data_IF_548111538483
#
_entry.id   IF_548111538483
#
_cell.length_a   1.000
_cell.length_b   1.000
_cell.length_c   1.000
_cell.angle_alpha   90.00
_cell.angle_beta   90.00
_cell.angle_gamma   90.00
#
_symmetry.space_group_name_H-M   'P 1'
#
loop_
_entity.id
_entity.type
_entity.pdbx_description
1 polymer ?
#
# COMPACT_ATOMS: atom_id res chain seq x y z
N UNK A 1 -70.09 -0.33 -5.23
CA UNK A 1 -69.10 -0.78 -4.03
C UNK A 1 -68.03 -1.10 -5.21
N UNK A 2 -67.21 -0.34 -5.15
CA UNK A 2 -65.92 -0.83 -5.71
C UNK A 2 -65.17 -0.87 -4.75
N UNK A 3 -64.56 -2.15 -5.28
CA UNK A 3 -63.43 -2.89 -4.45
C UNK A 3 -62.02 -2.35 -5.03
N UNK A 4 -61.29 -1.17 -4.21
CA UNK A 4 -59.84 -1.16 -4.79
C UNK A 4 -58.60 -1.80 -4.38
N UNK A 5 -58.23 -2.56 -4.84
CA UNK A 5 -57.35 -3.94 -4.96
C UNK A 5 -55.59 -3.09 -5.00
N UNK A 6 -55.55 -3.20 -3.76
CA UNK A 6 -54.05 -2.20 -3.47
C UNK A 6 -53.04 -3.37 -3.40
N UNK A 7 -52.74 -3.56 -4.56
CA UNK A 7 -51.52 -4.62 -5.08
C UNK A 7 -49.89 -3.98 -4.82
N UNK A 8 -49.46 -4.28 -2.86
CA UNK A 8 -48.26 -3.85 -2.53
C UNK A 8 -46.92 -4.56 -3.43
N UNK A 9 -46.76 -3.81 -4.40
CA UNK A 9 -45.39 -4.44 -4.71
C UNK A 9 -43.99 -4.37 -3.62
N UNK A 10 -44.24 -5.58 -3.22
CA UNK A 10 -42.67 -5.72 -2.58
C UNK A 10 -41.34 -5.72 -3.63
N UNK A 11 -40.80 -4.58 -3.66
CA UNK A 11 -39.54 -4.10 -3.86
C UNK A 11 -38.39 -4.90 -3.74
N UNK A 12 -38.58 -6.63 -3.09
CA UNK A 12 -37.25 -7.20 -3.36
C UNK A 12 -36.16 -6.13 -3.62
N UNK A 13 -35.34 -5.37 -3.36
CA UNK A 13 -33.97 -5.29 -3.87
C UNK A 13 -32.80 -6.62 -3.58
N UNK A 14 -32.81 -7.37 -4.54
CA UNK A 14 -31.90 -8.33 -5.06
C UNK A 14 -30.64 -7.72 -4.89
N UNK A 15 -29.95 -7.92 -3.61
CA UNK A 15 -28.62 -6.83 -3.44
C UNK A 15 -27.57 -7.81 -4.87
N UNK A 16 -26.79 -7.93 -5.67
CA UNK A 16 -26.20 -8.47 -6.47
C UNK A 16 -25.15 -9.10 -5.50
N UNK A 17 -24.96 -10.23 -5.62
CA UNK A 17 -23.88 -11.30 -4.65
C UNK A 17 -22.24 -9.98 -5.00
N UNK A 18 -21.41 -9.89 -3.88
CA UNK A 18 -20.17 -9.67 -4.81
C UNK A 18 -19.67 -10.50 -5.30
N UNK A 19 -18.70 -9.88 -6.66
CA UNK A 19 -18.02 -10.04 -7.57
C UNK A 19 -16.96 -11.40 -7.54
N UNK A 20 -16.49 -11.13 -6.39
CA UNK A 20 -15.48 -12.03 -5.77
C UNK A 20 -15.41 -12.27 -4.35
N UNK A 21 -14.61 -13.35 -4.42
CA UNK A 21 -14.87 -14.03 -2.86
C UNK A 21 -13.70 -13.30 -1.82
N UNK A 22 -12.42 -13.08 -2.44
CA UNK A 22 -11.32 -12.04 -1.87
C UNK A 22 -10.82 -11.43 -3.35
N UNK A 23 -10.30 -10.11 -2.96
CA UNK A 23 -9.38 -9.59 -3.80
C UNK A 23 -8.43 -9.71 -4.21
N UNK A 24 -7.34 -10.20 -3.76
CA UNK A 24 -5.89 -10.77 -4.03
C UNK A 24 -6.15 -12.21 -4.91
N UNK A 25 -7.39 -12.33 -5.20
CA UNK A 25 -7.36 -13.64 -6.12
C UNK A 25 -8.02 -12.95 -7.66
N UNK A 26 -8.22 -11.52 -7.81
CA UNK A 26 -8.54 -11.13 -8.88
C UNK A 26 -8.11 -11.27 -10.22
N UNK A 27 -7.01 -11.11 -10.80
CA UNK A 27 -6.03 -12.00 -11.67
C UNK A 27 -4.64 -12.28 -10.63
N UNK A 28 -4.16 -12.95 -10.67
CA UNK A 28 -2.48 -13.48 -10.44
C UNK A 28 -1.54 -12.26 -11.46
N UNK A 29 -0.23 -11.77 -10.71
CA UNK A 29 0.54 -11.09 -11.26
C UNK A 29 -0.25 -9.93 -11.63
N UNK A 30 -0.63 -9.02 -11.12
CA UNK A 30 -0.94 -7.88 -11.40
C UNK A 30 0.27 -6.80 -10.71
N UNK A 31 1.13 -7.26 -9.85
CA UNK A 31 2.39 -7.06 -9.74
C UNK A 31 3.55 -8.00 -9.60
N UNK A 32 4.32 -8.35 -10.73
CA UNK A 32 5.45 -9.41 -11.54
C UNK A 32 6.53 -9.45 -10.42
N UNK A 33 7.23 -10.08 -10.33
CA UNK A 33 8.47 -10.26 -9.21
C UNK A 33 9.32 -9.74 -10.06
N UNK A 34 9.15 -9.01 -11.57
CA UNK A 34 10.10 -8.44 -11.99
C UNK A 34 9.72 -6.42 -12.19
N UNK A 35 8.66 -6.46 -11.72
CA UNK A 35 8.43 -5.00 -11.07
C UNK A 35 9.44 -3.86 -10.67
N UNK A 36 9.61 -3.05 -10.70
CA UNK A 36 10.80 -2.01 -9.90
C UNK A 36 10.19 -1.95 -8.35
N UNK A 37 11.44 -2.39 -7.87
CA UNK A 37 11.40 -2.37 -6.33
C UNK A 37 12.19 -1.26 -5.85
N UNK A 38 11.96 -0.28 -5.03
CA UNK A 38 12.50 0.74 -4.17
C UNK A 38 13.19 -0.48 -3.29
N UNK A 39 14.12 -1.41 -3.09
CA UNK A 39 14.73 -1.94 -2.39
C UNK A 39 16.27 -1.71 -2.83
N UNK A 40 17.24 -0.90 -1.48
CA UNK A 40 18.75 -0.78 -1.96
C UNK A 40 19.71 -1.81 -0.92
N UNK A 41 19.39 -1.52 0.21
CA UNK A 41 20.03 -2.72 0.94
C UNK A 41 19.47 -3.11 2.25
N UNK A 42 20.15 -3.98 2.71
CA UNK A 42 20.14 -4.68 3.86
C UNK A 42 21.24 -5.41 4.42
N UNK A 43 21.18 -4.08 6.20
CA UNK A 43 22.22 -4.13 6.62
C UNK A 43 21.76 -5.43 8.31
N UNK A 44 22.97 -6.21 8.57
CA UNK A 44 22.84 -7.13 9.78
C UNK A 44 23.18 -6.38 11.12
N UNK A 45 21.81 -6.18 11.93
CA UNK A 45 21.95 -5.75 13.32
C UNK A 45 21.93 -6.86 14.46
N UNK A 46 22.50 -7.57 13.71
CA UNK A 46 22.91 -8.88 15.04
C UNK A 46 21.49 -9.73 15.07
N UNK A 47 21.47 -9.78 16.87
CA UNK A 47 20.07 -10.38 17.59
C UNK A 47 19.85 -10.01 19.18
N UNK A 48 18.29 -9.68 18.95
CA UNK A 48 17.67 -8.77 19.98
C UNK A 48 16.56 -9.33 20.78
N UNK A 49 16.37 -8.77 21.75
CA UNK A 49 15.12 -9.28 22.03
C UNK A 49 13.67 -8.56 21.57
N UNK A 50 12.99 -9.56 21.16
CA UNK A 50 11.73 -8.31 20.73
C UNK A 50 10.52 -9.18 21.08
N UNK A 51 9.50 -8.31 20.68
CA UNK A 51 7.85 -9.21 20.92
C UNK A 51 7.62 -9.26 19.54
N UNK A 52 7.20 -9.98 19.23
CA UNK A 52 6.31 -10.96 18.18
C UNK A 52 4.84 -11.23 17.66
N UNK A 53 4.33 -11.11 16.77
CA UNK A 53 3.30 -12.02 16.80
C UNK A 53 3.10 -13.27 16.51
N UNK A 54 3.14 -14.31 17.08
CA UNK A 54 2.75 -15.64 16.06
C UNK A 54 1.69 -16.00 16.07
N UNK A 55 1.45 -16.12 14.81
CA UNK A 55 -0.15 -16.90 13.99
C UNK A 55 -0.32 -18.18 14.57
N UNK A 56 0.69 -18.91 14.53
CA UNK A 56 0.98 -20.39 14.89
C UNK A 56 0.22 -20.51 16.28
N UNK A 57 0.48 -19.45 17.35
CA UNK A 57 0.46 -20.22 18.57
C UNK A 57 -0.68 -18.88 19.00
N UNK A 58 -1.45 -18.31 17.96
CA UNK A 58 -2.38 -17.44 17.99
C UNK A 58 -2.09 -16.16 19.17
N UNK A 59 -0.62 -15.83 19.58
CA UNK A 59 -0.30 -15.14 20.46
C UNK A 59 1.08 -14.16 20.21
N UNK A 60 1.06 -13.36 21.22
CA UNK A 60 2.49 -12.80 21.35
C UNK A 60 3.57 -13.57 22.21
N UNK A 61 5.03 -13.72 21.16
CA UNK A 61 6.11 -14.46 21.67
C UNK A 61 7.03 -13.16 22.17
N UNK A 62 8.16 -13.37 22.99
CA UNK A 62 9.27 -12.99 23.21
C UNK A 62 10.06 -14.12 22.72
N UNK A 63 10.75 -13.23 21.66
CA UNK A 63 11.96 -14.11 21.18
C UNK A 63 13.51 -13.07 21.01
N UNK A 64 14.51 -13.92 20.70
CA UNK A 64 15.77 -13.03 20.35
C UNK A 64 16.09 -13.62 18.76
N UNK A 65 15.30 -12.83 17.34
CA UNK A 65 15.37 -13.11 16.22
C UNK A 65 16.46 -12.71 15.82
N UNK A 66 16.98 -12.83 14.72
CA UNK A 66 17.67 -12.49 14.01
C UNK A 66 17.54 -10.86 13.49
N UNK A 67 18.20 -9.70 13.70
CA UNK A 67 17.72 -8.35 12.94
C UNK A 67 18.19 -7.86 11.67
N UNK A 68 17.82 -7.45 11.17
CA UNK A 68 18.01 -6.82 9.91
C UNK A 68 17.86 -4.97 9.85
N UNK A 69 18.14 -4.17 9.18
CA UNK A 69 17.68 -3.34 8.62
C UNK A 69 17.96 -2.71 7.27
N UNK A 70 16.44 -3.05 6.57
CA UNK A 70 16.57 -2.56 5.42
C UNK A 70 16.42 -1.29 4.83
N UNK A 71 16.59 -0.63 3.72
CA UNK A 71 16.47 0.34 3.58
C UNK A 71 16.40 0.28 1.94
N UNK A 72 15.03 1.37 1.53
CA UNK A 72 14.80 1.94 0.62
C UNK A 72 15.06 3.23 0.05
N UNK A 73 15.17 3.10 -1.37
CA UNK A 73 15.27 4.46 -2.31
C UNK A 73 14.67 5.79 -2.02
N UNK A 74 13.50 5.42 -1.52
CA UNK A 74 12.78 6.51 -0.79
C UNK A 74 13.35 7.14 0.24
N UNK A 75 14.06 6.58 1.01
CA UNK A 75 14.30 7.00 2.60
C UNK A 75 13.72 6.35 3.35
N UNK A 76 12.98 5.16 3.22
CA UNK A 76 12.16 4.82 4.31
C UNK A 76 13.31 3.26 4.73
N UNK A 77 13.02 3.19 6.42
CA UNK A 77 13.69 2.04 6.77
C UNK A 77 12.93 1.56 7.36
N UNK A 78 13.10 0.04 7.49
CA UNK A 78 12.38 -1.21 8.17
C UNK A 78 13.38 -1.87 8.64
N UNK A 79 13.10 -2.29 10.04
CA UNK A 79 13.16 -3.57 10.98
C UNK A 79 12.85 -4.85 10.50
N UNK A 80 13.65 -5.44 9.88
CA UNK A 80 13.47 -6.77 10.02
C UNK A 80 13.76 -8.21 10.69
N UNK A 81 12.60 -9.11 10.99
CA UNK A 81 12.75 -9.87 12.26
C UNK A 81 12.74 -10.95 12.08
N UNK A 82 13.62 -11.82 11.81
CA UNK A 82 13.54 -13.59 11.50
C UNK A 82 13.51 -13.87 12.69
N UNK A 83 12.58 -15.01 12.89
CA UNK A 83 12.33 -15.98 14.11
C UNK A 83 13.92 -17.04 14.28
N UNK A 84 14.50 -16.99 15.25
CA UNK A 84 15.42 -18.07 15.41
C UNK A 84 15.45 -19.15 14.81
N UNK A 85 14.34 -20.11 15.06
CA UNK A 85 13.78 -20.96 14.07
C UNK A 85 14.48 -21.11 12.52
N UNK A 86 14.71 -20.19 12.12
CA UNK A 86 15.44 -20.19 10.87
C UNK A 86 16.92 -20.96 11.08
N UNK A 87 17.61 -20.71 12.22
CA UNK A 87 18.96 -21.40 12.71
C UNK A 87 19.79 -20.84 12.82
N UNK A 88 20.64 -20.52 11.58
CA UNK A 88 21.93 -19.28 11.68
C UNK A 88 21.66 -17.82 11.16
N UNK A 89 22.32 -17.01 10.86
CA UNK A 89 21.93 -15.98 10.77
C UNK A 89 22.10 -15.63 8.75
N UNK A 90 22.84 -16.57 8.57
CA UNK A 90 22.61 -16.57 7.00
C UNK A 90 21.82 -16.83 6.85
N UNK A 91 21.13 -18.17 7.14
CA UNK A 91 19.73 -18.52 6.43
C UNK A 91 18.61 -17.30 7.09
N UNK A 92 18.71 -16.85 7.72
CA UNK A 92 17.57 -15.59 8.24
C UNK A 92 17.91 -14.45 7.13
N UNK A 93 19.37 -14.41 7.14
CA UNK A 93 19.30 -13.23 5.80
C UNK A 93 18.78 -13.43 4.63
N UNK A 94 19.18 -14.66 4.36
CA UNK A 94 17.91 -14.84 3.22
C UNK A 94 16.41 -14.80 2.96
N UNK A 95 15.98 -14.84 4.01
CA UNK A 95 14.70 -14.80 4.30
C UNK A 95 14.17 -13.34 3.97
N UNK A 96 15.10 -12.52 4.94
CA UNK A 96 14.93 -10.77 5.20
C UNK A 96 15.54 -10.56 3.94
N UNK A 97 16.13 -10.92 3.14
CA UNK A 97 16.75 -10.29 1.85
C UNK A 97 15.32 -10.11 0.73
N UNK A 98 15.13 -11.87 0.78
CA UNK A 98 14.29 -11.83 -0.11
C UNK A 98 12.62 -10.80 0.16
N UNK A 99 12.05 -10.93 1.25
CA UNK A 99 10.92 -10.37 1.36
C UNK A 99 11.12 -8.70 1.45
N UNK A 100 12.36 -8.23 1.86
CA UNK A 100 12.70 -6.78 1.54
C UNK A 100 12.84 -6.50 0.59
N UNK A 101 13.02 -7.00 -0.56
CA UNK A 101 12.98 -6.81 -2.29
C UNK A 101 11.67 -6.89 -2.42
N UNK A 102 11.04 -7.66 -1.96
CA UNK A 102 8.86 -7.86 -2.72
C UNK A 102 8.41 -6.49 -1.82
N UNK A 103 8.95 -6.46 -0.69
CA UNK A 103 8.07 -5.62 -0.26
C UNK A 103 8.61 -3.87 -0.63
N UNK A 104 9.62 -3.80 -1.50
CA UNK A 104 10.42 -2.84 -1.68
C UNK A 104 9.52 -2.72 -3.13
N UNK A 105 8.69 -3.06 -3.80
CA UNK A 105 7.96 -3.28 -5.10
C UNK A 105 6.60 -2.38 -4.09
N UNK A 106 6.27 -2.67 -3.22
CA UNK A 106 5.27 -1.73 -2.56
C UNK A 106 5.21 -0.29 -3.01
N UNK A 107 3.97 0.57 -3.33
CA UNK A 107 4.09 1.66 -3.24
C UNK A 107 4.87 2.43 -1.96
N UNK A 108 5.39 4.03 -1.97
CA UNK A 108 6.22 4.24 -0.58
C UNK A 108 4.54 4.54 0.54
N UNK A 109 3.25 4.71 -0.42
CA UNK A 109 2.21 5.06 -0.13
C UNK A 109 1.80 3.93 1.30
N UNK A 110 2.26 2.46 0.74
CA UNK A 110 2.02 1.68 1.51
C UNK A 110 2.84 1.03 1.93
N UNK A 111 4.64 1.41 2.29
CA UNK A 111 5.75 1.19 3.18
C UNK A 111 5.50 2.33 4.32
N UNK A 112 5.38 3.46 4.24
CA UNK A 112 5.69 4.22 4.98
C UNK A 112 5.22 4.22 6.19
N UNK A 113 4.49 3.48 6.82
CA UNK A 113 3.87 2.78 8.41
C UNK A 113 4.18 1.61 8.37
N UNK A 114 5.17 1.17 7.67
CA UNK A 114 5.88 -0.30 7.78
C UNK A 114 6.75 -0.20 8.61
N UNK A 115 7.12 -0.25 9.91
CA UNK A 115 8.10 0.02 10.99
C UNK A 115 9.02 -1.32 10.98
N UNK A 116 8.18 -2.85 11.33
CA UNK A 116 8.66 -3.78 11.26
C UNK A 116 8.61 -5.10 10.78
N UNK A 117 9.23 -5.83 10.11
CA UNK A 117 8.71 -6.81 9.44
C UNK A 117 9.13 -8.34 10.36
N UNK A 118 8.02 -9.05 10.47
CA UNK A 118 7.92 -10.36 11.28
C UNK A 118 8.13 -11.65 10.36
N UNK A 119 9.71 -12.30 10.19
CA UNK A 119 9.19 -13.78 9.55
C UNK A 119 9.33 -15.19 10.27
N UNK A 120 8.36 -16.10 10.16
CA UNK A 120 8.28 -16.97 10.49
C UNK A 120 7.73 -17.87 9.62
N UNK A 121 8.52 -19.34 10.30
CA UNK A 121 8.39 -20.35 9.27
C UNK A 121 6.82 -21.02 9.56
N UNK A 122 6.09 -21.96 8.61
CA UNK A 122 4.53 -22.16 8.65
C UNK A 122 3.57 -21.59 7.72
N UNK A 123 2.67 -22.33 7.37
CA UNK A 123 1.86 -21.86 6.47
C UNK A 123 0.46 -21.11 7.15
N UNK A 124 0.27 -20.07 7.71
CA UNK A 124 -0.79 -19.73 8.19
C UNK A 124 -0.70 -18.18 7.21
N UNK A 125 -1.66 -17.45 7.27
CA UNK A 125 -1.81 -16.38 6.50
C UNK A 125 -0.95 -15.41 6.79
N UNK A 126 -1.18 -14.64 5.73
CA UNK A 126 -0.23 -13.07 5.99
C UNK A 126 -0.98 -12.26 6.79
N UNK A 127 -0.28 -11.33 7.39
CA UNK A 127 -1.01 -10.08 8.59
C UNK A 127 -0.28 -8.74 8.38
N UNK A 128 -1.33 -8.01 8.21
CA UNK A 128 -0.94 -6.57 8.67
C UNK A 128 -1.38 -5.78 9.33
N UNK A 129 -1.19 -4.26 9.82
CA UNK A 129 -1.67 -3.42 10.91
C UNK A 129 -0.50 -3.31 11.94
N UNK A 130 -0.38 -2.65 12.98
CA UNK A 130 0.21 -2.45 14.22
C UNK A 130 1.47 -2.22 13.69
N UNK A 131 1.64 -1.29 12.69
CA UNK A 131 2.64 -0.79 11.40
C UNK A 131 3.43 -2.00 11.58
N UNK A 132 3.22 -3.02 10.83
CA UNK A 132 4.05 -4.21 10.87
C UNK A 132 3.32 -5.14 9.62
N UNK A 133 4.52 -5.87 9.07
CA UNK A 133 3.94 -7.14 8.24
C UNK A 133 4.15 -8.39 8.74
N UNK A 134 3.31 -9.27 9.06
CA UNK A 134 3.70 -10.82 9.75
C UNK A 134 4.01 -11.56 8.14
N UNK A 135 4.70 -12.69 7.91
CA UNK A 135 4.85 -13.61 7.51
C UNK A 135 5.20 -14.59 7.57
N UNK A 136 4.50 -15.66 7.00
CA UNK A 136 4.94 -16.92 7.24
C UNK A 136 5.41 -17.57 5.94
N UNK A 137 6.63 -18.26 6.17
CA UNK A 137 7.69 -18.61 4.86
C UNK A 137 6.81 -19.78 4.00
N UNK A 138 6.00 -20.91 4.58
CA UNK A 138 5.33 -21.80 3.92
C UNK A 138 4.49 -21.67 3.12
N UNK A 139 3.13 -20.19 3.30
CA UNK A 139 2.08 -19.69 3.26
C UNK A 139 3.02 -18.85 1.88
N UNK A 140 4.10 -18.12 2.13
CA UNK A 140 4.71 -17.43 0.98
C UNK A 140 4.78 -18.00 -0.57
N UNK A 141 5.48 -19.29 -0.01
CA UNK A 141 5.67 -20.67 -1.22
C UNK A 141 4.12 -21.05 -2.11
N UNK A 142 3.14 -20.72 -1.46
CA UNK A 142 1.81 -21.12 -2.21
C UNK A 142 1.46 -19.45 -2.76
N UNK A 143 1.68 -18.61 -2.21
CA UNK A 143 1.38 -17.86 -2.96
C UNK A 143 1.96 -17.35 -3.93
N UNK A 144 3.60 -17.53 -3.74
CA UNK A 144 4.64 -17.45 -5.41
C UNK A 144 3.96 -18.33 -6.11
N UNK A 145 3.51 -19.96 -5.85
CA UNK A 145 2.99 -20.53 -7.31
C UNK A 145 1.54 -20.42 -7.18
N UNK A 146 0.84 -19.40 -6.63
CA UNK A 146 -0.28 -19.00 -7.26
C UNK A 146 -0.29 -17.21 -7.96
N UNK A 147 0.87 -17.18 -7.70
CA UNK A 147 1.05 -15.06 -8.78
C UNK A 147 0.49 -14.30 -7.94
N UNK A 148 0.17 -14.48 -6.35
CA UNK A 148 0.09 -13.78 -5.73
C UNK A 148 0.43 -12.97 -4.59
N UNK A 149 1.98 -13.16 -4.17
CA UNK A 149 2.51 -12.99 -3.59
C UNK A 149 2.46 -11.35 -3.24
N UNK A 150 2.48 -10.59 -3.76
CA UNK A 150 2.96 -9.16 -4.23
C UNK A 150 1.79 -8.54 -3.73
N UNK A 151 0.60 -9.11 -4.33
CA UNK A 151 -0.64 -8.80 -4.25
C UNK A 151 -1.23 -9.33 -2.83
N UNK A 152 -0.81 -10.19 -2.16
CA UNK A 152 -0.67 -9.89 -0.31
C UNK A 152 -0.38 -8.90 0.23
N UNK A 153 1.03 -8.90 0.05
CA UNK A 153 1.33 -7.78 0.47
C UNK A 153 0.98 -6.26 0.75
N UNK A 154 0.13 -6.23 -1.06
CA UNK A 154 -0.40 -5.14 -0.99
C UNK A 154 -1.67 -4.57 -0.16
N UNK A 155 -2.35 -5.86 -0.30
CA UNK A 155 -3.45 -6.27 0.85
C UNK A 155 -3.07 -5.84 1.86
N UNK A 156 -2.03 -6.58 2.85
CA UNK A 156 -1.37 -6.50 4.10
C UNK A 156 -1.08 -4.91 4.26
N UNK A 157 -0.26 -4.34 3.55
CA UNK A 157 0.18 -3.17 3.84
C UNK A 157 -0.74 -2.15 3.86
N UNK A 158 -1.97 -2.09 3.24
CA UNK A 158 -2.76 -1.21 3.45
C UNK A 158 -3.60 -1.42 4.53
N UNK A 159 -3.61 -2.49 5.28
CA UNK A 159 -4.11 -3.04 6.19
C UNK A 159 -2.81 -1.87 7.43
N UNK A 160 -1.52 -2.10 7.40
CA UNK A 160 -0.98 -1.63 7.85
C UNK A 160 -0.77 0.36 7.83
N UNK A 161 -0.96 0.93 6.61
CA UNK A 161 -0.10 2.11 6.45
C UNK A 161 -1.90 2.86 6.12
N UNK A 162 -2.76 2.54 5.77
CA UNK A 162 -4.49 2.92 5.13
C UNK A 162 -5.47 3.10 6.08
N UNK A 163 -5.37 1.99 6.88
CA UNK A 163 -6.79 1.99 7.45
C UNK A 163 -6.80 3.22 8.64
N UNK A 164 -5.92 3.40 9.23
CA UNK A 164 -5.95 4.08 10.54
C UNK A 164 -6.33 5.27 10.35
N UNK A 165 -6.18 5.80 8.80
CA UNK A 165 -5.88 7.13 8.45
C UNK A 165 -7.77 7.52 7.75
N UNK A 166 -8.20 6.03 6.91
CA UNK A 166 -9.25 6.37 5.74
C UNK A 166 -10.15 5.43 6.21
N UNK A 167 -10.07 4.04 6.98
CA UNK A 167 -11.29 3.40 7.04
C UNK A 167 -12.47 3.58 7.93
N UNK A 168 -11.55 4.80 9.37
CA UNK A 168 -13.33 5.58 9.42
C UNK A 168 -13.35 6.64 9.01
N UNK A 169 -12.89 7.61 7.99
CA UNK A 169 -13.39 8.45 7.62
C UNK A 169 -14.35 8.88 7.09
N UNK A 170 -15.07 9.42 7.38
CA UNK A 170 -16.27 9.66 6.99
C UNK A 170 -17.15 9.99 5.24
N UNK A 171 -15.48 10.23 4.80
CA UNK A 171 -15.91 10.35 3.26
C UNK A 171 -15.57 8.90 2.90
N UNK A 172 -14.89 8.36 3.09
CA UNK A 172 -14.73 6.85 2.66
C UNK A 172 -15.97 6.10 3.48
N UNK A 173 -16.87 6.37 4.32
CA UNK A 173 -18.09 5.66 4.47
C UNK A 173 -19.34 6.10 3.68
N UNK A 174 -19.20 7.22 3.77
CA UNK A 174 -19.88 7.87 2.61
C UNK A 174 -19.86 7.43 0.83
N UNK A 175 -18.75 6.82 0.71
CA UNK A 175 -18.05 6.63 -0.90
C UNK A 175 -18.53 5.22 -0.67
N UNK A 176 -18.31 4.24 0.21
CA UNK A 176 -18.90 2.62 0.65
C UNK A 176 -20.25 2.85 0.14
N UNK A 177 -21.10 3.74 0.84
CA UNK A 177 -22.73 3.89 0.94
C UNK A 177 -23.06 4.14 -0.29
N UNK A 178 -23.04 5.20 -0.93
CA UNK A 178 -22.76 5.30 -2.01
C UNK A 178 -22.77 4.27 -3.45
N UNK A 179 -21.70 3.69 -3.09
CA UNK A 179 -21.55 2.48 -4.14
C UNK A 179 -22.58 1.06 -4.18
N UNK A 180 -23.05 1.30 -2.29
CA UNK A 180 -24.05 0.15 -2.04
C UNK A 180 -24.15 -1.45 -2.43
N UNK A 181 -22.80 -1.61 -3.13
CA UNK A 181 -22.33 -2.98 -3.29
C UNK A 181 -20.85 -2.87 -2.67
N UNK A 182 -20.29 -4.44 -3.06
CA UNK A 182 -18.83 -4.55 -2.59
C UNK A 182 -18.06 -5.55 -3.56
N UNK A 183 -16.43 -5.27 -3.59
CA UNK A 183 -15.91 -5.83 -4.23
C UNK A 183 -16.01 -7.42 -3.92
N UNK A 184 -16.10 -7.87 -3.23
CA UNK A 184 -15.70 -9.33 -2.60
C UNK A 184 -16.65 -9.55 -1.07
N UNK A 185 -16.92 -11.03 -0.76
CA UNK A 185 -17.74 -11.45 0.33
C UNK A 185 -17.01 -10.80 1.62
N UNK A 186 -15.52 -10.76 1.35
CA UNK A 186 -15.07 -10.62 2.29
C UNK A 186 -15.05 -9.23 2.88
N UNK A 187 -14.67 -8.15 1.63
CA UNK A 187 -15.50 -6.88 2.39
C UNK A 187 -16.84 -6.92 2.58
N UNK A 188 -18.07 -7.01 2.39
CA UNK A 188 -19.13 -7.42 2.39
C UNK A 188 -19.21 -7.82 3.95
N UNK A 189 -18.53 -9.24 4.40
CA UNK A 189 -18.37 -9.57 5.64
C UNK A 189 -18.16 -8.47 6.81
N UNK A 190 -17.03 -7.93 6.77
CA UNK A 190 -16.06 -7.28 7.63
C UNK A 190 -15.95 -5.27 6.67
N UNK A 191 -17.24 -4.76 6.73
CA UNK A 191 -16.93 -3.85 5.70
C UNK A 191 -16.02 -2.37 6.60
N UNK A 192 -15.96 -2.73 7.67
CA UNK A 192 -15.07 -1.93 8.61
C UNK A 192 -14.18 -1.88 8.95
N UNK A 193 -13.50 -3.24 8.72
CA UNK A 193 -12.21 -3.69 8.94
C UNK A 193 -11.26 -4.13 7.11
N UNK A 194 -12.12 -4.91 6.07
CA UNK A 194 -11.41 -5.39 4.77
C UNK A 194 -11.93 -4.57 4.30
N UNK A 195 -12.80 -3.51 4.13
CA UNK A 195 -13.45 -3.15 2.50
C UNK A 195 -12.42 -2.27 1.96
N UNK A 196 -11.64 -1.41 2.68
CA UNK A 196 -10.61 -0.40 2.72
C UNK A 196 -9.09 -1.17 1.67
N UNK A 197 -8.79 -2.39 2.17
CA UNK A 197 -7.75 -3.71 1.67
C UNK A 197 -8.15 -3.75 0.23
N UNK A 198 -9.15 -4.69 0.57
CA UNK A 198 -9.29 -5.37 -0.23
C UNK A 198 -10.25 -4.52 -1.48
N UNK A 199 -10.44 -3.05 -1.77
CA UNK A 199 -10.93 -2.03 -2.56
C UNK A 199 -9.43 -1.62 -3.13
N UNK A 200 -8.47 -2.09 -2.34
CA UNK A 200 -7.14 -0.92 -2.47
C UNK A 200 -6.56 -2.08 -3.76
N UNK A 201 -6.33 -3.11 -3.60
CA UNK A 201 -5.87 -3.54 -4.81
C UNK A 201 -6.40 -3.81 -6.33
N UNK A 202 -7.96 -3.63 -6.42
CA UNK A 202 -8.29 -3.43 -7.54
C UNK A 202 -8.09 -2.15 -8.26
N UNK A 203 -8.31 -0.90 -7.59
CA UNK A 203 -8.00 -0.21 -7.37
C UNK A 203 -6.56 0.45 -8.21
N UNK A 204 -5.79 -0.04 -7.36
CA UNK A 204 -4.67 -0.43 -8.09
C UNK A 204 -4.11 -0.86 -9.17
N UNK A 205 -4.88 -1.90 -9.74
CA UNK A 205 -4.90 -2.54 -10.98
C UNK A 205 -5.37 -1.97 -12.36
N UNK A 206 -6.69 -1.17 -12.16
CA UNK A 206 -6.83 -0.27 -12.87
C UNK A 206 -6.68 0.96 -13.30
N UNK A 207 -5.67 1.42 -11.87
CA UNK A 207 -5.08 2.60 -12.40
C UNK A 207 -3.61 3.13 -13.11
N UNK A 208 -2.92 1.33 -12.35
CA UNK A 208 -1.29 1.63 -12.15
C UNK A 208 -1.07 0.33 -12.99
N UNK A 209 -1.85 -0.63 -13.25
CA UNK A 209 -1.55 -1.95 -14.06
C UNK A 209 -3.11 -2.41 -14.72
N UNK A 210 -3.53 -1.12 -16.43
CA UNK A 210 -4.63 -1.52 -16.57
C UNK A 210 -4.22 -2.88 -18.48
N UNK A 211 -3.10 -2.66 -18.35
CA UNK A 211 -2.64 -3.67 -19.10
C UNK A 211 -2.51 -5.40 -18.53
N UNK A 212 -2.82 -5.39 -17.50
CA UNK A 212 -2.59 -6.73 -16.81
C UNK A 212 -3.70 -7.60 -16.11
N UNK A 213 -4.74 -6.81 -16.47
CA UNK A 213 -6.55 -7.44 -16.29
C UNK A 213 -7.42 -7.09 -17.46
N UNK A 214 -8.07 -7.88 -17.61
CA UNK A 214 -9.05 -8.13 -18.82
C UNK A 214 -9.82 -6.70 -19.19
N UNK A 215 -10.25 -6.33 -19.88
CA UNK A 215 -11.13 -4.86 -20.01
C UNK A 215 -12.71 -5.09 -19.75
N UNK A 216 -13.00 -6.83 -19.30
CA UNK A 216 -13.91 -6.99 -18.78
C UNK A 216 -14.24 -6.64 -17.05
N UNK A 217 -12.89 -7.39 -16.52
CA UNK A 217 -12.37 -7.51 -15.12
C UNK A 217 -12.25 -5.90 -14.70
N UNK A 218 -11.76 -4.64 -15.54
CA UNK A 218 -11.72 -3.52 -15.29
C UNK A 218 -13.13 -2.81 -15.30
N UNK A 219 -13.85 -3.22 -16.15
CA UNK A 219 -15.09 -2.71 -15.92
C UNK A 219 -15.99 -2.97 -15.19
N UNK A 220 -16.24 -4.28 -14.57
CA UNK A 220 -16.53 -5.23 -13.19
C UNK A 220 -15.91 -4.18 -11.51
N UNK A 221 -14.82 -3.82 -11.79
CA UNK A 221 -14.52 -3.04 -10.67
C UNK A 221 -15.19 -1.72 -10.67
N UNK A 222 -14.99 -1.17 -11.79
CA UNK A 222 -15.73 0.35 -12.10
C UNK A 222 -16.63 0.55 -12.06
N UNK A 223 -17.78 -0.63 -12.05
CA UNK A 223 -19.10 -0.63 -12.29
C UNK A 223 -19.40 -0.75 -10.40
N UNK A 224 -18.88 -1.64 -10.00
CA UNK A 224 -19.10 -2.36 -8.48
C UNK A 224 -18.76 -0.91 -7.36
N UNK A 225 -17.28 -0.05 -7.70
CA UNK A 225 -16.85 0.27 -6.66
C UNK A 225 -16.47 1.80 -7.20
N UNK A 226 -17.22 2.53 -7.70
CA UNK A 226 -16.87 3.71 -8.68
C UNK A 226 -16.31 4.94 -8.00
N UNK A 227 -17.19 4.89 -6.17
CA UNK A 227 -17.18 6.43 -5.45
C UNK A 227 -15.81 5.65 -4.20
N UNK A 228 -15.57 4.67 -4.36
CA UNK A 228 -14.09 4.00 -3.83
C UNK A 228 -13.19 4.40 -4.47
N UNK A 229 -12.80 4.27 -5.52
CA UNK A 229 -11.93 4.11 -7.06
C UNK A 229 -11.85 6.01 -6.83
N UNK A 230 -13.23 6.93 -6.95
CA UNK A 230 -12.79 8.56 -6.86
C UNK A 230 -11.77 8.87 -5.19
N UNK A 231 -12.67 8.16 -4.49
CA UNK A 231 -11.96 8.37 -3.41
C UNK A 231 -10.53 8.53 -3.31
N UNK A 232 -9.94 7.16 -3.45
CA UNK A 232 -8.86 6.66 -3.47
C UNK A 232 -7.86 8.15 -4.50
N UNK A 233 -8.38 8.24 -5.91
CA UNK A 233 -8.01 9.54 -7.07
C UNK A 233 -7.79 10.49 -6.25
N UNK A 234 -8.40 10.53 -5.18
CA UNK A 234 -8.58 11.89 -4.28
C UNK A 234 -7.76 12.15 -3.38
N UNK A 235 -6.76 11.01 -2.94
CA UNK A 235 -5.76 10.96 -2.48
C UNK A 235 -4.26 11.14 -2.64
N UNK A 236 -3.55 12.03 -2.47
CA UNK A 236 -1.89 12.16 -3.17
C UNK A 236 -1.25 11.42 -2.63
N UNK A 237 -1.50 10.11 -3.01
CA UNK A 237 -0.85 8.87 -2.59
C UNK A 237 0.64 8.54 -3.82
N UNK A 238 2.37 8.47 -2.58
CA UNK A 238 3.04 8.35 -3.56
C UNK A 238 2.98 6.98 -4.14
N UNK A 239 3.24 6.94 -5.45
CA UNK A 239 3.29 5.55 -6.12
C UNK A 239 4.78 5.08 -6.57
N UNK A 240 5.43 5.65 -6.10
CA UNK A 240 6.95 5.10 -6.06
C UNK A 240 7.03 3.72 -5.59
N UNK A 241 7.45 3.02 -6.00
CA UNK A 241 8.20 2.87 -7.53
C UNK A 241 7.79 2.29 -8.87
N UNK A 242 6.24 2.05 -8.55
CA UNK A 242 5.35 2.08 -9.88
C UNK A 242 5.67 3.13 -10.80
N UNK A 243 5.13 4.40 -10.27
CA UNK A 243 5.13 5.95 -11.17
C UNK A 243 6.87 5.94 -10.55
N UNK A 244 7.37 6.04 -11.85
CA UNK A 244 9.41 6.83 -11.57
C UNK A 244 8.90 8.14 -10.98
N UNK A 245 9.44 8.92 -10.07
CA UNK A 245 9.87 10.32 -9.92
C UNK A 245 10.83 10.60 -10.69
N UNK A 246 10.12 11.48 -11.25
CA UNK A 246 11.10 11.97 -12.17
C UNK A 246 12.14 13.59 -11.48
N UNK A 247 12.89 13.40 -11.69
CA UNK A 247 13.92 14.85 -11.13
C UNK A 247 13.53 16.09 -11.51
N UNK A 248 12.72 16.46 -10.56
CA UNK A 248 11.92 17.81 -10.81
C UNK A 248 13.06 19.22 -11.77
N UNK A 249 12.81 19.39 -12.63
CA UNK A 249 12.71 20.56 -13.55
C UNK A 249 12.62 22.16 -13.64
N UNK A 250 13.65 22.78 -12.99
CA UNK A 250 13.12 24.04 -12.90
C UNK A 250 12.52 25.04 -13.95
N UNK A 251 11.28 25.11 -14.12
CA UNK A 251 10.29 25.40 -14.93
C UNK A 251 10.71 27.46 -15.45
N UNK A 252 10.75 28.05 -14.30
CA UNK A 252 11.16 29.31 -14.06
C UNK A 252 11.69 30.00 -12.85
N UNK A 253 12.93 30.71 -13.17
CA UNK A 253 13.61 31.43 -12.19
C UNK A 253 13.53 32.90 -12.12
N UNK A 254 12.91 33.73 -11.44
CA UNK A 254 12.60 35.03 -11.29
C UNK A 254 12.97 35.33 -9.95
N UNK A 255 13.39 36.70 -10.24
CA UNK A 255 13.98 37.77 -9.13
C UNK A 255 13.42 39.32 -9.70
N UNK A 256 12.35 39.42 -8.56
CA UNK A 256 11.88 40.85 -8.17
C UNK A 256 12.59 41.53 -7.62
N UNK A 257 13.67 42.77 -8.11
CA UNK A 257 13.73 43.71 -7.18
C UNK A 257 13.53 44.77 -6.54
N UNK A 258 11.85 45.00 -6.78
CA UNK A 258 11.57 45.90 -6.72
C UNK A 258 10.46 45.23 -5.49
N UNK A 259 10.33 43.97 -5.37
CA UNK A 259 9.39 43.12 -4.19
C UNK A 259 10.83 42.30 -3.53
N UNK A 260 12.06 42.48 -3.73
CA UNK A 260 13.19 41.53 -2.82
C UNK A 260 12.68 39.97 -2.88
N UNK A 261 12.41 39.89 -4.11
CA UNK A 261 11.59 37.93 -3.94
C UNK A 261 11.67 37.41 -5.15
N UNK A 262 12.75 35.89 -5.23
CA UNK A 262 12.85 35.31 -5.59
C UNK A 262 11.77 34.36 -6.29
N UNK A 263 11.16 34.17 -7.36
CA UNK A 263 10.35 32.97 -7.17
C UNK A 263 10.86 31.99 -8.15
N UNK A 264 10.49 30.84 -7.77
CA UNK A 264 10.95 29.43 -8.34
C UNK A 264 9.82 28.54 -8.69
N UNK A 265 9.68 28.43 -9.96
CA UNK A 265 8.89 27.37 -10.15
C UNK A 265 9.48 25.95 -11.12
N UNK A 266 8.94 24.45 -10.37
CA UNK A 266 9.24 23.67 -11.25
C UNK A 266 8.04 22.78 -11.44
N UNK A 267 8.28 21.84 -11.93
CA UNK A 267 7.39 20.03 -12.54
C UNK A 267 7.54 19.63 -11.09
N UNK A 268 6.13 19.01 -10.96
CA UNK A 268 6.48 18.53 -9.70
C UNK A 268 5.42 17.18 -9.76
N UNK A 269 5.47 16.37 -9.00
CA UNK A 269 4.53 14.68 -8.93
C UNK A 269 3.77 14.83 -7.82
N UNK A 270 2.61 14.46 -7.76
CA UNK A 270 1.55 14.34 -6.86
C UNK A 270 2.05 13.14 -6.08
N UNK A 271 2.04 13.80 -4.52
CA UNK A 271 2.27 12.84 -3.22
C UNK A 271 4.06 13.24 -3.47
N UNK A 272 4.68 13.54 -4.01
CA UNK A 272 6.00 13.71 -3.78
C UNK A 272 6.87 14.72 -2.81
N UNK A 273 7.88 14.67 -2.28
CA UNK A 273 8.18 15.73 -1.60
C UNK A 273 9.53 16.08 -1.75
N UNK A 274 9.60 17.56 -1.78
CA UNK A 274 10.66 18.18 -2.39
C UNK A 274 10.90 19.12 -0.89
N UNK A 275 12.66 19.74 -0.82
CA UNK A 275 13.04 20.11 -0.08
C UNK A 275 13.87 21.64 -1.02
N UNK A 276 13.99 22.46 -0.59
CA UNK A 276 14.69 23.95 -1.17
C UNK A 276 15.93 24.10 -0.51
N UNK A 277 16.68 24.19 -1.24
CA UNK A 277 18.28 24.35 -0.55
C UNK A 277 19.26 25.23 -1.15
N UNK A 278 19.59 26.34 -0.12
CA UNK A 278 20.35 27.42 -0.90
C UNK A 278 22.07 26.54 -0.88
N UNK A 279 23.16 27.26 -1.81
CA UNK A 279 24.31 27.00 -1.02
C UNK A 279 24.95 28.40 -1.62
N UNK A 280 26.10 29.12 -0.96
CA UNK A 280 26.69 30.21 -1.94
C UNK A 280 28.17 29.95 -2.59
N UNK A 281 28.71 28.26 -2.30
CA UNK A 281 29.82 27.84 -2.73
C UNK A 281 29.56 26.43 -3.59
N UNK A 282 28.23 25.86 -3.95
CA UNK A 282 27.61 24.96 -4.12
C UNK A 282 28.78 23.40 -3.06
N UNK A 283 29.24 23.92 -2.44
CA UNK A 283 29.83 22.32 -1.18
C UNK A 283 29.29 22.53 -0.35
N UNK A 284 28.39 23.46 0.65
CA UNK A 284 27.96 23.84 1.58
C UNK A 284 26.38 23.75 1.61
N UNK A 285 25.10 22.87 1.52
CA UNK A 285 23.42 23.23 1.36
C UNK A 285 23.03 23.59 2.45
N UNK A 286 22.56 24.70 2.40
CA UNK A 286 21.85 24.63 3.87
C UNK A 286 20.04 24.58 3.64
N UNK A 287 19.31 24.16 4.04
CA UNK A 287 17.51 23.75 4.02
C UNK A 287 16.91 25.17 4.58
N UNK A 288 16.47 25.58 3.36
CA UNK A 288 15.76 27.09 3.21
C UNK A 288 13.88 26.81 3.53
N UNK A 289 13.81 25.49 2.99
CA UNK A 289 11.96 24.80 3.23
C UNK A 289 12.51 23.83 2.59
N UNK A 290 11.50 22.78 4.04
CA UNK A 290 11.04 21.39 4.07
C UNK A 290 9.55 21.04 3.92
N UNK A 291 9.61 20.00 3.25
CA UNK A 291 8.67 19.66 2.54
C UNK A 291 7.28 20.12 2.28
N UNK A 292 7.84 20.53 0.91
CA UNK A 292 6.74 20.87 -0.02
C UNK A 292 6.59 19.47 -0.27
N UNK A 293 4.69 19.66 -0.16
CA UNK A 293 4.13 18.68 -1.03
C UNK A 293 3.26 18.93 -2.34
N UNK A 294 3.54 17.95 -3.41
CA UNK A 294 2.82 18.63 -4.69
C UNK A 294 1.51 17.76 -3.84
N UNK A 295 0.32 18.69 -4.08
CA UNK A 295 -1.37 17.97 -3.44
C UNK A 295 -1.94 18.04 -4.61
N UNK A 296 -2.01 18.89 -5.63
CA UNK A 296 -3.08 18.88 -6.80
C UNK A 296 -2.14 19.19 -8.03
N UNK A 297 -2.73 18.51 -8.88
CA UNK A 297 -2.11 18.77 -10.71
C UNK A 297 -2.81 20.02 -11.38
N UNK A 298 -1.94 21.06 -11.54
CA UNK A 298 -2.75 22.43 -11.87
C UNK A 298 -2.39 22.03 -13.37
N UNK A 299 -3.81 22.15 -13.63
CA UNK A 299 -3.79 21.59 -15.26
C UNK A 299 -3.57 23.04 -16.16
#
# INVERSE_FOLDING_TARGET
MKVFLLSLLCICSLRAEPPFWGTIFIDPDIIKPSDPSAYLSLKDAGQGRRTMYDRRENNWVILTPYLFNATYKDGLKIEVQVNPEFGNADDARKEAEKYSYVIGQLTTALRRDVETVWIHKGTNPFGGGNNNLLIHTGQAVKYINDGILEETFVHEATHTSLDSRHAKKPKWIAAQKADGEFISNYAKDYPNREDLAESYLPYFAIRYRPDRISKSLAKKIKQTIPNRIKYFDSLALDMYPVIKREAPSVNQLFYSEEKQLLTISWNSQVGAKYIIQSSSDFSVWKTVMTYIIADTILT
#
